data_IF_921186904068
#
_entry.id   IF_921186904068
#
_cell.length_a   1.000
_cell.length_b   1.000
_cell.length_c   1.000
_cell.angle_alpha   90.00
_cell.angle_beta   90.00
_cell.angle_gamma   90.00
#
_symmetry.space_group_name_H-M   'P 1'
#
loop_
_entity.id
_entity.type
_entity.pdbx_description
1 polymer ?
#
# COMPACT_ATOMS: atom_id res chain seq x y z
N UNK A 1 2.50 -0.55 -12.00
CA UNK A 1 3.14 -0.83 -11.87
C UNK A 1 4.87 -0.84 -11.15
N UNK A 2 5.44 -1.46 -10.68
CA UNK A 2 7.32 -1.40 -10.04
C UNK A 2 7.72 -2.64 -9.95
N UNK A 3 8.87 -3.06 -10.77
CA UNK A 3 9.46 -4.38 -10.48
C UNK A 3 10.83 -4.27 -9.69
N UNK A 4 10.58 -2.80 -8.48
CA UNK A 4 12.06 -2.20 -7.47
C UNK A 4 10.80 -2.43 -6.72
N UNK A 5 11.86 -3.47 -5.51
CA UNK A 5 11.81 -3.05 -3.72
C UNK A 5 13.13 -2.45 -2.71
N UNK A 6 12.91 -2.40 -1.90
CA UNK A 6 13.52 -1.69 -0.74
C UNK A 6 14.25 -3.14 -0.14
N UNK A 7 15.57 -3.56 -0.19
CA UNK A 7 15.99 -4.56 0.45
C UNK A 7 17.11 -4.30 1.53
N UNK A 8 16.95 -4.23 2.97
CA UNK A 8 18.19 -3.66 3.82
C UNK A 8 18.53 -1.78 3.37
N UNK A 9 17.44 -1.50 3.23
CA UNK A 9 17.32 -0.15 3.10
C UNK A 9 18.19 0.77 1.43
N UNK A 10 18.05 -0.48 0.57
CA UNK A 10 18.75 -0.40 -0.71
C UNK A 10 17.54 -0.67 -2.12
N UNK A 11 17.66 0.50 -2.78
CA UNK A 11 16.17 0.06 -3.87
C UNK A 11 17.02 -1.37 -4.42
N UNK A 12 16.61 -2.22 -4.94
CA UNK A 12 16.72 -3.51 -5.43
C UNK A 12 15.86 -3.70 -6.79
N UNK A 13 16.26 -4.70 -7.56
CA UNK A 13 14.89 -5.59 -8.52
C UNK A 13 14.31 -6.38 -7.46
N UNK A 14 12.80 -6.37 -7.72
CA UNK A 14 12.18 -7.19 -6.86
C UNK A 14 11.98 -8.42 -7.35
N UNK A 15 13.23 -9.60 -6.77
CA UNK A 15 13.15 -11.36 -6.95
C UNK A 15 11.77 -12.10 -7.52
N UNK A 16 10.59 -11.15 -7.24
CA UNK A 16 9.43 -11.87 -7.90
C UNK A 16 8.98 -10.90 -8.81
N UNK A 17 9.87 -10.17 -9.23
CA UNK A 17 9.31 -9.00 -10.96
C UNK A 17 8.20 -7.96 -10.40
N UNK A 18 7.67 -7.82 -11.70
CA UNK A 18 6.19 -6.79 -11.64
C UNK A 18 5.11 -6.93 -10.33
N UNK A 19 4.95 -5.41 -9.79
CA UNK A 19 4.09 -5.89 -9.06
C UNK A 19 3.37 -4.47 -8.60
N UNK A 20 1.90 -4.27 -8.07
CA UNK A 20 1.82 -3.01 -7.47
C UNK A 20 1.73 -3.64 -5.82
N UNK A 21 2.20 -2.10 -5.01
CA UNK A 21 1.70 -1.95 -3.39
C UNK A 21 0.63 -1.50 -3.32
N UNK A 22 -0.04 -2.29 -2.24
CA UNK A 22 -1.13 -1.44 -1.75
C UNK A 22 -1.43 -1.73 -0.69
N UNK A 23 -1.41 -0.31 0.18
CA UNK A 23 -1.62 -0.03 1.73
C UNK A 23 -2.87 0.17 1.80
N UNK A 24 -3.62 -0.49 2.50
CA UNK A 24 -4.64 -0.51 3.25
C UNK A 24 -5.37 -0.68 5.30
N UNK A 25 -6.46 -0.09 5.32
CA UNK A 25 -7.10 -0.37 6.91
C UNK A 25 -8.27 -0.84 6.76
N UNK A 26 -8.92 -1.73 7.74
CA UNK A 26 -9.99 -1.99 7.32
C UNK A 26 -10.93 -1.06 9.22
N UNK A 27 -11.85 -1.23 9.42
CA UNK A 27 -11.90 -0.27 10.63
C UNK A 27 -11.60 -0.91 12.47
N UNK A 28 -11.17 -1.38 12.54
CA UNK A 28 -10.05 -1.88 13.25
C UNK A 28 -8.70 -1.40 13.26
N UNK A 29 -8.51 -1.35 12.06
CA UNK A 29 -7.11 -0.61 11.81
C UNK A 29 -7.17 0.24 12.00
N UNK A 30 -7.70 0.89 11.60
CA UNK A 30 -8.05 2.42 11.83
C UNK A 30 -7.76 2.91 13.63
N UNK A 31 -8.81 2.09 14.30
CA UNK A 31 -8.98 2.10 15.48
C UNK A 31 -7.43 2.45 16.23
N UNK A 32 -6.71 1.21 15.93
CA UNK A 32 -5.95 1.03 16.22
C UNK A 32 -4.21 1.52 15.81
N UNK A 33 -4.13 2.51 14.49
CA UNK A 33 -3.35 3.06 13.68
C UNK A 33 -2.55 2.20 13.37
N UNK A 34 -2.81 0.81 12.56
CA UNK A 34 -2.16 0.00 12.02
C UNK A 34 -2.84 0.21 10.58
N UNK A 35 -1.82 -0.65 9.26
CA UNK A 35 -2.37 -0.93 8.36
C UNK A 35 -1.44 -2.15 7.32
N UNK A 36 -2.23 -2.44 6.66
CA UNK A 36 -1.17 -3.73 6.03
C UNK A 36 -0.85 -3.55 4.53
N UNK A 37 0.23 -3.83 4.31
CA UNK A 37 0.97 -3.35 2.94
C UNK A 37 0.35 -5.01 2.04
N UNK A 38 -0.26 -4.83 1.01
CA UNK A 38 -0.02 -5.76 -0.47
C UNK A 38 0.66 -5.87 -0.99
N UNK A 39 1.26 -6.57 -1.89
CA UNK A 39 2.23 -6.80 -2.83
C UNK A 39 1.22 -7.50 -3.76
N UNK A 40 0.72 -7.17 -5.41
CA UNK A 40 -0.05 -8.04 -5.97
C UNK A 40 1.01 -8.28 -7.72
N UNK A 41 1.45 -9.31 -7.69
CA UNK A 41 2.38 -9.49 -8.93
C UNK A 41 1.85 -10.06 -10.13
N UNK A 42 2.33 -9.57 -11.22
CA UNK A 42 2.00 -9.62 -12.67
C UNK A 42 2.87 -10.22 -13.31
N UNK A 43 2.74 -10.93 -14.29
CA UNK A 43 3.43 -11.25 -15.61
C UNK A 43 4.54 -9.59 -15.92
N UNK A 44 4.07 -8.57 -16.09
CA UNK A 44 5.04 -7.54 -17.06
C UNK A 44 4.01 -6.40 -16.32
N UNK A 45 4.48 -5.45 -16.95
CA UNK A 45 4.65 -3.71 -16.67
C UNK A 45 2.92 -3.78 -17.02
N UNK A 46 2.70 -3.39 -18.29
CA UNK A 46 0.89 -3.66 -18.58
C UNK A 46 0.61 -4.89 -18.41
N UNK A 47 0.34 -5.83 -18.07
CA UNK A 47 -0.23 -7.13 -17.77
C UNK A 47 -0.54 -7.03 -15.87
N UNK A 48 -2.61 -6.75 -16.30
CA UNK A 48 -2.75 -6.26 -15.13
C UNK A 48 -3.21 -7.51 -14.32
N UNK A 49 -3.25 -9.08 -15.49
CA UNK A 49 -3.66 -10.12 -14.71
C UNK A 49 -3.02 -10.48 -13.67
N UNK A 50 -3.67 -10.49 -12.04
CA UNK A 50 -3.08 -11.09 -11.17
C UNK A 50 -2.37 -12.82 -10.85
N UNK A 51 -1.25 -12.69 -11.00
CA UNK A 51 -0.61 -13.93 -10.82
C UNK A 51 -0.56 -14.65 -9.23
N UNK A 52 -0.02 -13.65 -8.10
CA UNK A 52 0.17 -13.93 -6.73
C UNK A 52 0.08 -12.72 -6.06
N UNK A 53 -0.69 -12.76 -4.68
CA UNK A 53 -0.66 -11.94 -3.83
C UNK A 53 0.17 -12.50 -2.91
N UNK A 54 0.70 -11.22 -1.95
CA UNK A 54 1.55 -11.63 -0.79
C UNK A 54 1.38 -10.03 0.64
N UNK A 55 1.10 -10.61 1.41
CA UNK A 55 0.00 -9.92 2.35
C UNK A 55 1.17 -9.68 3.88
N UNK A 56 2.20 -8.39 3.97
CA UNK A 56 2.89 -8.38 5.11
C UNK A 56 1.97 -8.53 6.59
N UNK A 57 2.74 -8.63 7.71
CA UNK A 57 1.72 -8.64 8.85
C UNK A 57 1.14 -7.13 9.30
N UNK A 58 0.66 -7.08 10.15
CA UNK A 58 -0.04 -5.74 10.21
C UNK A 58 1.40 -4.85 10.81
N UNK A 59 1.26 -3.41 10.45
CA UNK A 59 2.14 -2.29 11.17
C UNK A 59 1.70 -1.28 11.94
N UNK A 60 2.32 -0.44 12.73
CA UNK A 60 1.97 0.55 13.20
C UNK A 60 2.23 1.59 11.97
N UNK A 61 1.24 2.52 12.15
CA UNK A 61 1.21 3.62 10.80
C UNK A 61 3.02 5.02 11.00
N UNK A 62 3.10 4.82 12.08
CA UNK A 62 4.51 5.24 12.55
C UNK A 62 5.73 4.43 12.06
N UNK A 63 5.31 3.07 11.33
CA UNK A 63 6.80 2.55 11.00
C UNK A 63 7.45 3.09 9.65
N UNK A 64 8.84 3.37 9.98
CA UNK A 64 9.38 3.74 9.58
C UNK A 64 10.05 3.57 7.87
N UNK A 65 9.13 4.46 6.90
CA UNK A 65 9.90 3.68 5.29
C UNK A 65 11.30 4.44 5.02
N UNK A 66 11.77 3.90 4.97
CA UNK A 66 13.55 3.88 3.99
C UNK A 66 14.64 3.40 5.54
N UNK A 67 15.92 4.52 5.17
CA UNK A 67 16.66 4.49 6.50
C UNK A 67 16.46 4.91 7.75
N UNK A 68 16.95 4.69 8.31
CA UNK A 68 16.63 4.91 9.89
C UNK A 68 16.78 6.45 10.64
N UNK A 69 16.91 7.21 9.33
CA UNK A 69 17.28 9.13 9.43
C UNK A 69 17.29 9.71 8.18
N UNK A 70 15.55 9.38 7.81
CA UNK A 70 14.45 9.37 6.67
C UNK A 70 13.41 10.08 7.19
N UNK A 71 12.95 9.88 8.47
CA UNK A 71 12.05 10.81 8.73
C UNK A 71 10.78 10.62 8.36
N UNK A 72 10.66 9.50 7.04
CA UNK A 72 9.77 9.28 6.71
C UNK A 72 8.69 8.07 7.28
N UNK A 73 7.77 8.04 7.03
CA UNK A 73 6.45 6.67 7.47
C UNK A 73 6.03 6.24 6.46
N UNK A 74 5.36 4.82 6.51
CA UNK A 74 5.01 4.01 5.21
C UNK A 74 3.49 4.84 5.25
N UNK A 75 2.52 5.18 6.56
CA UNK A 75 1.47 5.49 6.38
C UNK A 75 1.05 7.37 6.66
N UNK A 76 0.90 8.09 5.78
CA UNK A 76 1.33 9.50 6.26
C UNK A 76 0.20 9.80 7.40
N UNK A 77 0.41 11.18 7.85
CA UNK A 77 -0.15 11.91 8.64
C UNK A 77 -1.68 12.03 7.93
N UNK A 78 -3.10 12.21 8.58
CA UNK A 78 -4.18 12.67 8.18
C UNK A 78 -4.51 13.65 7.25
N UNK A 79 -3.59 14.70 7.58
CA UNK A 79 -3.37 15.94 7.17
C UNK A 79 -2.57 15.84 5.68
N UNK A 80 -2.10 15.18 5.52
CA UNK A 80 -1.21 15.04 4.18
C UNK A 80 -1.66 13.82 3.32
N UNK A 81 -3.13 13.36 3.65
CA UNK A 81 -3.78 12.06 3.22
C UNK A 81 -4.92 13.41 2.24
N UNK A 82 -4.99 13.11 0.44
CA UNK A 82 -5.86 12.97 -0.27
C UNK A 82 -7.13 12.60 -0.26
N UNK A 83 -8.57 13.03 -0.14
CA UNK A 83 -9.29 12.24 -0.26
C UNK A 83 -10.16 12.40 -1.76
N UNK A 84 -10.08 11.79 -2.80
CA UNK A 84 -10.65 11.79 -4.29
C UNK A 84 -11.83 11.98 -3.90
N UNK A 85 -12.66 13.15 -4.57
CA UNK A 85 -13.90 13.26 -4.39
C UNK A 85 -14.18 12.82 -5.56
N UNK A 86 -15.49 12.55 -5.86
CA UNK A 86 -15.85 11.67 -6.49
C UNK A 86 -15.19 10.29 -7.18
N UNK A 87 -13.99 9.92 -6.20
CA UNK A 87 -13.92 8.35 -6.78
C UNK A 87 -15.02 7.38 -7.41
N UNK A 88 -14.04 7.03 -8.74
CA UNK A 88 -15.18 5.70 -9.28
C UNK A 88 -15.30 4.09 -8.57
N UNK A 89 -14.16 4.58 -7.74
CA UNK A 89 -14.27 3.27 -6.92
C UNK A 89 -15.28 3.68 -5.54
N UNK A 90 -16.86 3.01 -5.90
CA UNK A 90 -17.04 2.74 -5.10
C UNK A 90 -17.28 1.87 -3.85
N UNK A 91 -17.73 2.64 -2.63
CA UNK A 91 -17.68 2.08 -1.64
C UNK A 91 -18.70 1.25 -1.35
N UNK A 92 -18.92 -0.01 -1.76
CA UNK A 92 -20.07 -1.05 -1.41
C UNK A 92 -21.08 -0.86 -0.14
N UNK A 93 -20.04 -0.49 0.76
CA UNK A 93 -20.50 -0.42 1.73
C UNK A 93 -21.17 0.81 2.76
N UNK A 94 -21.12 1.57 1.32
CA UNK A 94 -21.57 3.27 2.44
C UNK A 94 -22.99 3.18 1.34
N UNK A 95 -24.40 4.10 1.53
CA UNK A 95 -25.27 3.96 1.18
C UNK A 95 -24.88 4.96 -0.03
N UNK A 96 -26.00 4.94 -1.62
CA UNK A 96 -25.50 5.86 -2.28
C UNK A 96 -25.93 7.04 -1.83
N UNK A 97 -25.09 8.39 -2.58
CA UNK A 97 -25.34 9.62 -2.19
C UNK A 97 -26.45 10.21 -3.33
N UNK A 98 -27.49 10.49 -2.58
CA UNK A 98 -28.48 11.12 -3.58
C UNK A 98 -28.17 12.39 -4.15
#
# INVERSE_FOLDING_TARGET
MHDTTTIDGKHAKDPKGWHGTFAFKADNQVQRQFHVASHGYTNGKENFTLNEATHTPEKADGTPRGGKRSGKVVWPADDLLEEYVDSPIAYSHLPERN
#
